data_IF_497074097507
#
_entry.id   IF_497074097507
#
_cell.length_a   1.000
_cell.length_b   1.000
_cell.length_c   1.000
_cell.angle_alpha   90.00
_cell.angle_beta   90.00
_cell.angle_gamma   90.00
#
_symmetry.space_group_name_H-M   'P 1'
#
loop_
_entity.id
_entity.type
_entity.pdbx_description
1 polymer ?
#
# COMPACT_ATOMS: atom_id res chain seq x y z
N UNK A 1 -8.99 -2.92 -8.21
CA UNK A 1 -8.94 -2.85 -7.09
C UNK A 1 -8.84 -3.42 -6.22
N UNK A 2 -9.72 -4.51 -5.79
CA UNK A 2 -9.30 -5.69 -5.21
C UNK A 2 -7.99 -6.25 -5.14
N UNK A 3 -7.39 -6.59 -6.50
CA UNK A 3 -5.76 -7.16 -6.52
C UNK A 3 -5.42 -5.82 -5.52
N UNK A 4 -5.28 -5.09 -5.55
CA UNK A 4 -4.80 -4.09 -4.73
C UNK A 4 -5.14 -3.94 -3.49
N UNK A 5 -5.92 -3.98 -2.98
CA UNK A 5 -6.48 -4.09 -1.46
C UNK A 5 -5.82 -5.84 -1.16
N UNK A 6 -6.03 -6.51 -1.84
CA UNK A 6 -5.66 -8.11 -1.32
C UNK A 6 -4.00 -8.28 -0.78
N UNK A 7 -3.54 -7.56 -1.99
CA UNK A 7 -2.08 -7.76 -1.48
C UNK A 7 -1.59 -6.95 -0.33
N UNK A 8 -2.32 -5.67 -0.27
CA UNK A 8 -1.95 -4.70 1.03
C UNK A 8 -2.72 -5.36 2.37
N UNK A 9 -3.13 -5.65 2.29
CA UNK A 9 -4.23 -6.85 3.36
C UNK A 9 -2.93 -7.86 4.26
N UNK A 10 -2.30 -8.26 3.53
CA UNK A 10 -1.25 -9.01 3.71
C UNK A 10 -0.34 -8.73 4.63
N UNK A 11 -0.22 -7.01 4.51
CA UNK A 11 0.60 -6.51 5.60
C UNK A 11 0.13 -5.21 6.69
N UNK A 12 0.54 -5.48 7.57
CA UNK A 12 -0.16 -4.38 8.45
C UNK A 12 0.70 -3.15 8.62
N UNK A 13 1.63 -2.77 7.47
CA UNK A 13 2.53 -1.79 7.17
C UNK A 13 2.38 -0.52 6.48
N UNK A 14 1.39 -1.08 5.65
CA UNK A 14 0.25 0.18 4.94
C UNK A 14 -0.98 0.00 5.07
N UNK A 15 -1.60 1.32 5.51
CA UNK A 15 -3.19 1.43 5.33
C UNK A 15 -3.55 2.06 3.23
N UNK A 16 -4.99 1.65 3.23
CA UNK A 16 -5.54 2.15 2.03
C UNK A 16 -6.43 3.00 2.54
N UNK A 17 -7.24 3.56 1.42
CA UNK A 17 -8.41 4.48 1.42
C UNK A 17 -9.40 3.67 1.79
N UNK A 18 -10.34 4.02 2.87
CA UNK A 18 -11.68 3.45 3.05
C UNK A 18 -12.69 4.33 2.07
N UNK A 19 -13.57 3.40 1.30
CA UNK A 19 -14.59 4.37 0.93
C UNK A 19 -15.69 3.20 0.38
N UNK A 20 -17.02 3.35 0.98
CA UNK A 20 -18.22 2.72 1.04
C UNK A 20 -18.88 2.00 0.15
N UNK A 21 -19.44 0.87 -0.25
CA UNK A 21 -19.91 1.38 -1.61
C UNK A 21 -21.45 2.13 -1.22
N UNK A 22 -21.95 2.58 -2.73
CA UNK A 22 -23.07 3.31 -2.50
C UNK A 22 -23.46 3.03 -4.05
N UNK A 23 -24.92 3.45 -3.70
CA UNK A 23 -25.84 3.57 -5.16
C UNK A 23 -25.12 4.71 -6.14
N UNK A 24 -25.40 4.04 -7.47
CA UNK A 24 -25.28 5.06 -8.19
C UNK A 24 -26.32 4.79 -9.13
N UNK A 25 -26.29 5.77 -9.81
CA UNK A 25 -27.91 6.57 -10.47
C UNK A 25 -27.87 6.40 -11.94
N UNK A 26 -26.77 6.53 -12.47
CA UNK A 26 -26.51 5.80 -13.77
C UNK A 26 -26.84 4.35 -14.23
N UNK A 27 -26.02 3.54 -13.22
CA UNK A 27 -26.31 1.74 -12.88
C UNK A 27 -26.83 1.08 -12.58
N UNK A 28 -28.04 2.09 -11.56
CA UNK A 28 -28.92 1.99 -10.92
C UNK A 28 -28.61 0.70 -10.01
N UNK A 29 -27.70 0.38 -9.67
CA UNK A 29 -27.46 -0.43 -8.46
C UNK A 29 -26.17 0.15 -7.35
N UNK A 30 -26.19 -0.57 -6.23
CA UNK A 30 -25.38 -0.41 -5.18
C UNK A 30 -23.84 -0.89 -5.36
N UNK A 31 -22.90 0.54 -5.48
CA UNK A 31 -21.27 -0.21 -6.48
C UNK A 31 -20.08 -0.05 -5.45
N UNK A 32 -19.14 -1.13 -5.19
CA UNK A 32 -18.06 -0.60 -4.53
C UNK A 32 -16.90 0.33 -5.26
N UNK A 33 -16.34 1.18 -4.88
CA UNK A 33 -15.37 1.68 -4.94
C UNK A 33 -14.38 1.47 -6.01
N UNK A 34 -14.49 2.40 -7.21
CA UNK A 34 -13.27 2.40 -8.55
C UNK A 34 -12.55 3.60 -8.32
N UNK A 35 -11.50 3.99 -7.52
CA UNK A 35 -10.91 5.10 -7.52
C UNK A 35 -9.75 5.13 -8.30
N UNK A 36 -9.24 6.32 -9.34
CA UNK A 36 -8.80 6.85 -10.11
C UNK A 36 -6.91 6.31 -9.38
N UNK A 37 -7.04 7.01 -7.89
CA UNK A 37 -5.84 6.88 -6.96
C UNK A 37 -5.80 5.56 -6.17
N UNK A 38 -4.52 5.36 -5.47
CA UNK A 38 -5.02 4.97 -4.25
C UNK A 38 -4.44 5.51 -3.35
N UNK A 39 -4.33 6.34 -1.77
CA UNK A 39 -4.08 6.68 -1.10
C UNK A 39 -3.57 6.10 -0.34
N UNK A 40 -2.49 5.49 -0.41
CA UNK A 40 -1.50 4.78 0.43
C UNK A 40 -1.11 5.81 1.91
N UNK A 41 -1.17 5.09 3.12
CA UNK A 41 -0.46 5.86 4.39
C UNK A 41 0.73 4.39 4.68
N UNK A 42 1.64 4.87 5.23
CA UNK A 42 2.40 3.94 6.10
C UNK A 42 2.15 3.99 7.37
N UNK A 43 1.62 2.82 7.93
CA UNK A 43 1.39 3.04 9.46
C UNK A 43 2.16 2.54 10.15
N UNK A 44 3.42 2.30 10.29
CA UNK A 44 4.34 1.95 10.76
C UNK A 44 5.10 3.32 11.64
N UNK A 45 5.40 4.01 12.27
CA UNK A 45 6.25 4.87 12.96
C UNK A 45 7.55 5.22 12.45
N UNK A 46 8.54 3.99 12.06
CA UNK A 46 9.46 4.38 11.67
C UNK A 46 9.39 4.93 10.17
N UNK A 47 8.46 4.80 9.70
CA UNK A 47 7.66 5.03 8.39
C UNK A 47 7.65 6.09 8.18
N UNK A 48 8.23 7.35 8.03
CA UNK A 48 7.53 8.57 8.76
C UNK A 48 7.96 9.44 6.91
N UNK A 49 8.29 8.91 6.16
CA UNK A 49 8.65 9.26 4.92
C UNK A 49 8.44 8.28 3.88
N UNK A 50 6.86 8.07 3.95
CA UNK A 50 6.85 6.81 2.71
C UNK A 50 6.61 6.93 1.14
N UNK A 51 7.08 8.07 0.61
CA UNK A 51 7.56 8.10 -0.46
C UNK A 51 8.85 7.81 -0.47
N UNK A 52 9.95 7.85 0.42
CA UNK A 52 11.10 7.34 0.55
C UNK A 52 11.39 5.72 0.06
N UNK A 53 10.08 5.60 1.64
CA UNK A 53 10.03 3.92 1.63
C UNK A 53 9.98 3.25 0.25
N UNK A 54 8.51 3.36 -0.28
CA UNK A 54 8.39 2.85 -1.54
C UNK A 54 9.31 2.88 -2.62
N UNK A 55 9.95 3.82 -3.20
CA UNK A 55 10.87 4.52 -3.68
C UNK A 55 12.23 3.68 -3.52
N UNK A 56 12.88 3.66 -1.91
CA UNK A 56 14.01 2.60 -1.73
C UNK A 56 14.05 1.27 -1.64
N UNK A 57 12.60 0.74 -1.52
CA UNK A 57 12.81 -0.76 -0.91
C UNK A 57 11.96 -1.26 -2.23
N UNK A 58 10.83 -0.75 -3.02
CA UNK A 58 10.48 -0.74 -3.94
C UNK A 58 10.49 -0.93 -5.22
N UNK A 59 11.07 0.34 -5.49
CA UNK A 59 10.48 0.78 -6.54
C UNK A 59 9.74 1.73 -7.19
N UNK A 60 8.88 1.79 -6.31
CA UNK A 60 7.76 2.41 -6.49
C UNK A 60 7.92 3.82 -6.27
N UNK A 61 7.61 4.70 -7.65
CA UNK A 61 7.07 5.98 -7.89
C UNK A 61 5.49 6.38 -7.38
N UNK A 62 5.51 7.59 -6.44
CA UNK A 62 3.98 8.27 -6.49
C UNK A 62 4.22 9.24 -5.78
N UNK A 63 3.27 10.13 -5.60
CA UNK A 63 3.05 11.41 -5.67
C UNK A 63 3.20 11.77 -3.75
N UNK A 64 3.98 12.21 -3.42
CA UNK A 64 4.36 12.90 -1.60
C UNK A 64 2.61 13.03 -1.11
N UNK A 65 2.16 13.04 -0.12
CA UNK A 65 1.48 13.42 0.10
C UNK A 65 1.28 14.75 0.74
N UNK A 66 2.43 15.41 1.08
CA UNK A 66 2.68 16.86 1.13
C UNK A 66 2.50 17.68 0.18
N UNK A 67 2.38 17.47 -0.93
CA UNK A 67 1.87 17.98 -1.81
C UNK A 67 0.16 18.48 -2.54
N UNK A 68 -0.12 17.76 -1.17
CA UNK A 68 -1.47 17.71 -0.84
C UNK A 68 -2.12 18.02 0.52
N UNK A 69 -1.38 18.63 0.99
CA UNK A 69 -1.35 19.33 2.44
C UNK A 69 -1.57 17.75 3.21
N UNK A 70 -1.34 16.81 3.45
CA UNK A 70 -1.18 15.75 4.18
C UNK A 70 0.40 15.43 5.13
N UNK A 71 -0.12 14.63 5.55
CA UNK A 71 1.80 13.85 6.05
C UNK A 71 2.53 13.72 5.11
N UNK A 72 3.69 13.74 5.45
CA UNK A 72 4.42 12.54 4.66
C UNK A 72 4.62 11.01 4.55
N UNK A 73 3.66 10.72 5.48
CA UNK A 73 3.16 9.23 5.78
C UNK A 73 2.07 8.94 4.44
N UNK A 74 1.68 9.78 4.09
CA UNK A 74 1.39 9.22 2.71
C UNK A 74 1.52 9.39 1.44
N UNK A 75 1.40 8.70 0.22
CA UNK A 75 1.34 8.28 -1.25
C UNK A 75 0.45 8.18 -1.97
N UNK A 76 0.24 9.31 -3.17
CA UNK A 76 -0.49 8.55 -4.34
C UNK A 76 -0.04 7.97 -5.62
N UNK A 77 -0.95 7.11 -5.28
CA UNK A 77 -0.45 5.95 -6.24
C UNK A 77 -1.11 6.34 -7.46
N UNK A 78 -1.20 6.25 -9.10
CA UNK A 78 -2.04 5.83 -10.03
C UNK A 78 -2.34 4.70 -9.92
N UNK A 79 -3.63 4.41 -10.31
CA UNK A 79 -4.18 2.86 -10.40
C UNK A 79 -4.85 3.17 -12.29
N UNK A 80 -4.73 4.38 -12.98
CA UNK A 80 -5.09 4.45 -14.24
C UNK A 80 -4.64 4.38 -15.37
N UNK A 81 -3.11 3.97 -14.77
CA UNK A 81 -2.16 4.07 -16.56
C UNK A 81 -2.07 2.24 -16.92
N UNK A 82 -1.48 2.11 -17.88
CA UNK A 82 -1.06 0.97 -18.68
C UNK A 82 -1.91 0.06 -17.79
N UNK A 83 -1.91 -1.41 -18.01
CA UNK A 83 -2.46 -2.69 -17.55
C UNK A 83 -0.79 -3.09 -17.05
N UNK A 84 0.27 -3.15 -17.93
CA UNK A 84 1.70 -3.41 -17.39
C UNK A 84 1.96 -2.61 -16.27
N UNK A 85 2.33 -1.14 -16.21
CA UNK A 85 2.28 -0.54 -15.09
C UNK A 85 1.64 -0.76 -13.87
N UNK A 86 0.57 -1.16 -13.62
CA UNK A 86 -0.58 -1.25 -12.60
C UNK A 86 -0.12 -2.98 -12.31
N UNK A 87 0.38 -4.02 -12.98
CA UNK A 87 0.29 -5.27 -13.07
C UNK A 87 2.00 -4.93 -12.29
N UNK A 88 3.02 -4.40 -12.47
CA UNK A 88 4.01 -4.07 -11.75
C UNK A 88 4.48 -3.35 -10.52
N UNK A 89 3.47 -2.64 -10.67
CA UNK A 89 2.90 -1.83 -8.89
C UNK A 89 2.41 -2.77 -8.06
N UNK A 90 0.93 -4.07 -8.52
CA UNK A 90 1.55 -4.97 -8.35
C UNK A 90 2.15 -5.66 -7.71
N UNK A 91 3.18 -6.04 -8.60
CA UNK A 91 4.44 -7.57 -7.72
C UNK A 91 5.29 -6.70 -7.15
N UNK A 92 5.72 -5.26 -7.34
CA UNK A 92 6.37 -4.44 -6.27
C UNK A 92 6.15 -4.42 -4.60
N UNK A 93 4.59 -4.42 -4.81
CA UNK A 93 4.24 -4.01 -3.62
C UNK A 93 4.11 -5.66 -2.87
N UNK A 94 3.72 -6.39 -3.48
CA UNK A 94 3.99 -8.42 -3.01
C UNK A 94 4.99 -8.00 -2.28
N UNK A 95 6.29 -8.36 -3.38
CA UNK A 95 7.53 -8.50 -2.91
C UNK A 95 8.26 -7.73 -1.59
N UNK A 96 7.69 -6.42 -1.66
CA UNK A 96 8.12 -5.68 -0.38
C UNK A 96 6.68 -6.28 0.83
N UNK A 97 5.68 -6.44 0.73
CA UNK A 97 5.22 -7.07 1.79
C UNK A 97 5.34 -8.51 1.75
N UNK A 98 6.09 -9.29 0.92
CA UNK A 98 6.26 -10.14 1.58
C UNK A 98 7.74 -10.69 2.14
N UNK A 99 8.98 -9.26 2.04
CA UNK A 99 9.75 -9.23 2.77
C UNK A 99 10.00 -8.86 3.72
N UNK A 100 9.07 -7.73 4.49
CA UNK A 100 8.40 -7.44 5.86
C UNK A 100 8.23 -8.94 6.38
N UNK A 101 7.49 -9.78 6.03
CA UNK A 101 6.95 -11.22 7.28
C UNK A 101 8.05 -12.01 7.30
N UNK A 102 8.65 -12.06 6.39
CA UNK A 102 10.52 -12.90 6.32
C UNK A 102 11.39 -12.01 7.43
N UNK A 103 11.24 -10.89 7.33
CA UNK A 103 12.35 -10.13 8.40
C UNK A 103 11.66 -10.07 9.56
N UNK A 104 10.03 -10.22 10.14
CA UNK A 104 9.50 -10.44 10.84
C UNK A 104 9.64 -11.82 11.83
N UNK A 105 9.60 -13.04 11.22
CA UNK A 105 9.99 -14.56 11.57
C UNK A 105 11.15 -14.36 11.85
N UNK A 106 12.29 -13.93 10.48
CA UNK A 106 13.85 -14.15 11.33
C UNK A 106 14.06 -13.32 12.55
N UNK A 107 13.53 -11.91 13.00
CA UNK A 107 13.59 -11.26 14.31
C UNK A 107 13.25 -12.49 15.49
N UNK A 108 11.71 -12.83 15.12
CA UNK A 108 11.50 -13.08 16.28
C UNK A 108 12.13 -14.93 16.68
N UNK A 109 12.89 -15.19 15.43
CA UNK A 109 13.84 -16.57 15.47
C UNK A 109 14.92 -15.96 16.25
N UNK A 110 15.58 -15.31 16.27
CA UNK A 110 16.45 -14.26 16.82
C UNK A 110 16.29 -14.24 18.06
N UNK A 111 15.62 -13.57 18.54
CA UNK A 111 15.06 -12.78 20.09
C UNK A 111 14.49 -14.60 20.98
N UNK A 112 13.93 -15.79 20.29
CA UNK A 112 14.23 -16.71 21.05
C UNK A 112 15.48 -17.55 21.63
N UNK A 113 16.08 -17.40 20.01
CA UNK A 113 17.72 -17.85 20.53
C UNK A 113 18.47 -17.49 21.41
N UNK A 114 18.00 -15.96 21.71
CA UNK A 114 19.00 -15.27 22.25
C UNK A 114 18.62 -15.19 23.87
N UNK A 115 17.54 -15.97 24.34
CA UNK A 115 16.62 -16.33 25.65
C UNK A 115 17.26 -17.54 26.19
N UNK A 116 18.11 -17.96 25.72
CA UNK A 116 18.62 -19.83 26.08
C UNK A 116 19.91 -19.57 26.37
#
# INVERSE_FOLDING_TARGET
MDKLNHVLSLSKRFKLQEIPPAFCNYSRTVRGASPAFAWLKCAKEEDSNCHKVLHHEANILGREGRSFDAEDRYVRLSLVKSADDFNLLLNRLKELVSKEEQNQTTTELMTLTSRL
#
